data_IF_021521441794
#
_entry.id   IF_021521441794
#
_cell.length_a   1.000
_cell.length_b   1.000
_cell.length_c   1.000
_cell.angle_alpha   90.00
_cell.angle_beta   90.00
_cell.angle_gamma   90.00
#
_symmetry.space_group_name_H-M   'P 1'
#
loop_
_entity.id
_entity.type
_entity.pdbx_description
1 polymer ?
#
# COMPACT_ATOMS: atom_id res chain seq x y z
N UNK A 1 14.07 10.48 -14.47
CA UNK A 1 12.81 10.59 -14.06
C UNK A 1 12.24 11.38 -12.92
N UNK A 2 11.01 12.03 -13.58
CA UNK A 2 10.51 12.80 -12.34
C UNK A 2 8.79 12.41 -11.88
N UNK A 3 8.64 12.29 -10.36
CA UNK A 3 7.49 11.66 -10.08
C UNK A 3 7.17 13.25 -9.67
N UNK A 4 5.43 13.10 -9.84
CA UNK A 4 4.20 14.31 -9.04
C UNK A 4 3.07 12.40 -8.93
N UNK A 5 3.06 12.95 -7.12
CA UNK A 5 1.66 12.25 -6.63
C UNK A 5 1.28 12.39 -5.86
N UNK A 6 -0.46 12.59 -5.89
CA UNK A 6 -1.15 12.64 -4.91
C UNK A 6 -1.50 11.38 -3.73
N UNK A 7 -0.93 11.61 -2.34
CA UNK A 7 -1.63 10.36 -1.62
C UNK A 7 -2.83 11.10 -1.12
N UNK A 8 -4.16 10.18 -0.69
CA UNK A 8 -5.40 10.33 -0.40
C UNK A 8 -5.91 9.47 0.18
N UNK A 9 -6.42 9.55 1.34
CA UNK A 9 -7.74 9.21 2.04
C UNK A 9 -8.81 9.66 2.57
N UNK A 10 -9.72 9.04 2.69
CA UNK A 10 -10.99 10.02 3.71
C UNK A 10 -12.11 9.60 4.03
N UNK A 11 -12.69 9.54 5.23
CA UNK A 11 -14.02 9.52 5.07
C UNK A 11 -14.88 10.66 5.79
N UNK A 12 -15.80 10.58 4.71
CA UNK A 12 -16.68 11.62 4.79
C UNK A 12 -18.50 11.12 4.69
N UNK A 13 -19.19 11.75 5.39
CA UNK A 13 -20.67 11.57 5.32
C UNK A 13 -21.28 12.01 6.53
N UNK A 14 -22.51 11.87 7.43
CA UNK A 14 -23.36 12.45 8.07
C UNK A 14 -24.30 11.57 8.71
N UNK A 15 -24.30 11.04 9.80
CA UNK A 15 -25.27 10.74 11.31
C UNK A 15 -26.43 11.77 10.95
N UNK A 16 -27.56 10.82 10.64
CA UNK A 16 -29.07 11.72 10.88
C UNK A 16 -29.57 10.67 11.54
N UNK A 17 -30.69 11.23 12.13
CA UNK A 17 -31.70 11.07 12.96
C UNK A 17 -32.91 11.80 12.82
N UNK A 18 -34.20 11.26 12.64
CA UNK A 18 -35.34 11.86 12.62
C UNK A 18 -35.98 12.24 14.23
N UNK A 19 -36.12 13.69 14.28
CA UNK A 19 -36.66 13.87 16.03
C UNK A 19 -38.20 14.71 15.39
N UNK A 20 -38.94 14.41 16.38
CA UNK A 20 -40.15 15.44 16.23
C UNK A 20 -39.72 17.17 16.21
N UNK A 21 -40.25 17.94 15.28
CA UNK A 21 -39.70 19.02 14.97
C UNK A 21 -38.13 18.87 14.21
N UNK A 22 -38.07 18.07 13.10
CA UNK A 22 -36.90 18.08 12.54
C UNK A 22 -36.03 17.16 12.50
N UNK A 23 -35.11 16.85 11.31
CA UNK A 23 -33.81 15.83 11.26
C UNK A 23 -32.94 16.55 12.10
N UNK A 24 -32.14 15.75 13.28
CA UNK A 24 -31.14 15.59 13.43
C UNK A 24 -29.68 15.76 12.91
N UNK A 25 -28.80 16.00 12.49
CA UNK A 25 -27.67 15.47 11.30
C UNK A 25 -26.31 15.92 11.89
N UNK A 26 -25.39 15.15 12.26
CA UNK A 26 -24.33 14.89 12.29
C UNK A 26 -23.34 14.92 11.00
N UNK A 27 -22.56 15.99 10.43
CA UNK A 27 -21.97 15.85 9.25
C UNK A 27 -20.09 15.41 9.90
N UNK A 28 -19.51 14.56 9.16
CA UNK A 28 -18.20 14.26 9.36
C UNK A 28 -17.08 14.16 7.88
N UNK A 29 -16.12 14.42 7.75
CA UNK A 29 -15.10 14.94 7.04
C UNK A 29 -13.88 14.92 7.33
N UNK A 30 -13.33 13.93 7.59
CA UNK A 30 -12.11 13.47 8.32
C UNK A 30 -11.04 12.72 6.86
N UNK A 31 -10.04 13.26 6.34
CA UNK A 31 -8.84 12.71 5.68
C UNK A 31 -7.77 13.40 5.84
N UNK A 32 -6.65 12.60 4.58
CA UNK A 32 -5.33 13.58 4.65
C UNK A 32 -5.31 13.33 2.58
N UNK A 33 -4.72 14.53 2.37
CA UNK A 33 -3.90 14.46 1.26
C UNK A 33 -2.54 14.71 1.38
N UNK A 34 -1.95 14.49 0.94
CA UNK A 34 -0.60 14.08 0.83
C UNK A 34 0.11 14.63 -1.08
N UNK A 35 0.67 15.89 -1.70
CA UNK A 35 1.31 15.81 -2.69
C UNK A 35 3.09 15.71 -2.31
N UNK A 36 3.10 14.69 -3.06
CA UNK A 36 4.89 14.66 -3.38
C UNK A 36 5.03 14.83 -4.54
N UNK A 37 6.04 15.87 -4.47
CA UNK A 37 7.22 16.44 -5.52
C UNK A 37 8.26 15.20 -5.45
N UNK A 38 9.23 15.61 -6.68
CA UNK A 38 10.07 14.63 -7.19
C UNK A 38 11.37 15.20 -6.05
N UNK A 39 11.93 14.09 -5.80
CA UNK A 39 13.24 13.72 -4.58
C UNK A 39 13.49 13.22 -3.52
N UNK A 40 14.25 13.30 -2.42
CA UNK A 40 14.45 12.55 -1.41
C UNK A 40 13.87 13.36 -0.07
N UNK A 41 13.38 14.84 0.20
CA UNK A 41 12.96 15.21 0.80
C UNK A 41 11.77 15.13 1.62
N UNK A 42 11.49 15.68 2.74
CA UNK A 42 10.12 15.58 3.19
C UNK A 42 8.98 15.91 1.99
N UNK A 43 7.83 14.96 1.85
CA UNK A 43 7.12 14.91 1.03
C UNK A 43 7.69 14.87 -0.54
N UNK A 44 8.31 13.97 -0.75
CA UNK A 44 9.30 13.62 -2.14
C UNK A 44 9.67 12.28 -2.37
N UNK A 45 9.22 11.84 -3.10
CA UNK A 45 9.86 10.23 -3.89
C UNK A 45 10.07 10.48 -5.47
N UNK A 46 11.00 9.58 -5.42
CA UNK A 46 11.74 9.89 -6.88
C UNK A 46 11.41 8.54 -7.76
N UNK A 47 11.05 7.77 -7.14
CA UNK A 47 10.45 5.82 -7.64
C UNK A 47 8.95 5.70 -7.33
N UNK A 48 8.22 5.05 -8.54
CA UNK A 48 7.32 4.58 -8.24
C UNK A 48 7.14 3.35 -9.34
N UNK A 49 6.82 2.15 -8.21
CA UNK A 49 6.10 0.46 -8.92
C UNK A 49 4.84 0.20 -8.37
N UNK A 50 4.41 -0.20 -9.75
CA UNK A 50 2.97 -0.39 -9.60
C UNK A 50 2.83 -1.52 -10.79
N UNK A 51 1.81 -2.63 -10.46
CA UNK A 51 1.67 -4.11 -11.04
C UNK A 51 0.30 -4.43 -10.41
N UNK A 52 -0.11 -4.85 -11.28
CA UNK A 52 -1.20 -5.52 -11.53
C UNK A 52 -1.21 -7.89 -11.52
N UNK A 53 -1.36 -7.85 -10.67
CA UNK A 53 -1.18 -9.67 -9.70
C UNK A 53 -2.46 -10.35 -9.62
N UNK A 54 -1.85 -11.86 -9.61
CA UNK A 54 -2.65 -12.62 -9.41
C UNK A 54 -1.71 -13.62 -8.57
N UNK A 55 -2.25 -13.96 -7.47
CA UNK A 55 -1.69 -15.33 -6.56
C UNK A 55 -2.69 -16.47 -6.54
N UNK A 56 -2.27 -17.75 -6.84
CA UNK A 56 -2.48 -18.88 -6.88
C UNK A 56 -3.35 -19.07 -5.78
N UNK A 57 -4.00 -19.89 -5.50
CA UNK A 57 -4.25 -20.53 -4.22
C UNK A 57 -3.36 -21.36 -3.25
N UNK A 58 -3.35 -21.12 -1.79
CA UNK A 58 -2.48 -20.97 -1.27
C UNK A 58 -0.73 -19.99 -1.34
N UNK A 59 -1.15 -19.87 -2.59
CA UNK A 59 0.38 -19.04 -3.41
C UNK A 59 0.62 -17.57 -2.90
N UNK A 60 2.07 -17.43 -2.44
CA UNK A 60 2.82 -15.77 -2.25
C UNK A 60 3.40 -15.06 -3.04
N UNK A 61 3.75 -13.96 -3.25
CA UNK A 61 4.39 -13.18 -4.49
C UNK A 61 5.33 -12.15 -2.69
N UNK A 62 6.43 -12.72 -3.77
CA UNK A 62 7.68 -12.16 -2.86
C UNK A 62 7.85 -10.77 -3.47
N UNK A 63 7.82 -9.58 -3.47
CA UNK A 63 8.20 -8.02 -3.72
C UNK A 63 9.69 -8.03 -3.52
N UNK A 64 10.58 -7.61 -4.15
CA UNK A 64 11.88 -7.57 -3.42
C UNK A 64 12.34 -6.02 -3.64
N UNK A 65 12.12 -4.95 -2.66
CA UNK A 65 11.94 -4.05 -3.21
C UNK A 65 13.64 -2.82 -3.63
N UNK A 66 14.39 -3.59 -3.43
CA UNK A 66 15.86 -3.25 -3.83
C UNK A 66 16.46 -4.27 -5.04
N UNK A 67 15.98 -4.85 -5.68
CA UNK A 67 16.87 -5.91 -6.31
C UNK A 67 16.26 -5.52 -7.92
N UNK A 68 14.97 -6.13 -8.23
CA UNK A 68 14.48 -6.64 -9.74
C UNK A 68 13.64 -5.67 -9.90
N UNK A 69 12.62 -4.76 -9.69
CA UNK A 69 11.72 -3.96 -9.88
C UNK A 69 12.53 -2.98 -10.96
N UNK A 70 11.47 -2.94 -12.03
CA UNK A 70 11.53 -1.58 -12.77
C UNK A 70 10.46 -0.83 -12.79
N UNK A 71 10.50 0.08 -13.55
CA UNK A 71 9.54 1.42 -13.91
C UNK A 71 8.71 1.09 -15.17
N UNK A 72 7.53 2.02 -15.65
CA UNK A 72 7.00 1.72 -16.95
C UNK A 72 7.90 2.10 -17.99
N UNK A 73 9.29 2.59 -17.25
CA UNK A 73 10.31 2.95 -18.38
C UNK A 73 11.70 1.68 -18.82
N UNK A 74 11.23 0.89 -18.26
CA UNK A 74 12.37 -0.05 -17.57
C UNK A 74 13.98 0.45 -16.90
N UNK A 75 13.58 1.66 -16.12
CA UNK A 75 14.68 1.72 -15.04
C UNK A 75 14.82 0.88 -14.26
N UNK A 76 16.03 0.37 -13.85
CA UNK A 76 15.63 -0.46 -12.38
C UNK A 76 15.19 0.45 -11.22
N UNK A 77 14.68 -0.14 -9.94
CA UNK A 77 14.04 0.57 -9.17
C UNK A 77 14.35 -0.11 -8.08
N UNK A 78 16.01 0.47 -7.61
CA UNK A 78 16.65 0.35 -5.87
C UNK A 78 16.12 0.77 -4.94
N UNK A 79 15.02 0.84 -4.16
CA UNK A 79 14.29 1.64 -3.33
C UNK A 79 15.60 1.47 -2.04
N UNK A 80 15.59 2.70 -1.72
CA UNK A 80 16.10 3.12 -0.33
C UNK A 80 15.56 3.42 0.63
N UNK A 81 14.50 3.87 0.43
CA UNK A 81 13.29 4.29 1.68
C UNK A 81 11.71 4.47 0.95
N UNK A 82 10.94 3.65 1.49
CA UNK A 82 9.31 3.56 0.47
C UNK A 82 8.54 4.89 1.18
N UNK A 83 7.88 5.50 0.46
CA UNK A 83 6.57 6.38 1.29
C UNK A 83 5.33 6.05 1.40
N UNK A 84 5.07 5.25 0.27
CA UNK A 84 3.19 5.30 0.57
C UNK A 84 3.40 3.85 -0.15
N UNK A 85 2.30 2.99 0.26
CA UNK A 85 1.97 2.01 -0.01
C UNK A 85 0.82 1.95 -0.59
N UNK A 86 0.29 1.74 -1.54
CA UNK A 86 -1.52 1.28 -1.85
C UNK A 86 -1.51 -0.34 -2.40
N UNK A 87 -2.68 -0.48 -1.27
CA UNK A 87 -3.01 -2.15 -1.97
C UNK A 87 -4.84 -2.30 -2.12
N UNK A 88 -4.70 -2.52 -3.51
CA UNK A 88 -6.37 -2.85 -3.86
C UNK A 88 -6.84 -4.15 -4.11
N UNK A 89 -7.63 -4.61 -3.50
CA UNK A 89 -7.82 -6.26 -3.44
C UNK A 89 -8.88 -6.45 -4.65
N UNK A 90 -8.82 -7.21 -5.34
CA UNK A 90 -10.17 -6.90 -6.49
C UNK A 90 -11.29 -7.65 -5.82
N UNK A 91 -12.27 -6.66 -6.34
CA UNK A 91 -13.83 -7.24 -5.56
C UNK A 91 -14.35 -8.75 -5.82
N UNK A 92 -14.01 -8.90 -6.86
CA UNK A 92 -14.61 -10.65 -7.78
C UNK A 92 -13.54 -11.39 -6.59
N UNK A 93 -12.41 -11.69 -5.94
CA UNK A 93 -11.97 -12.33 -4.98
C UNK A 93 -13.03 -13.12 -4.34
N UNK A 94 -12.63 -14.18 -3.70
CA UNK A 94 -13.08 -14.78 -2.41
C UNK A 94 -12.57 -15.44 -1.61
N UNK A 95 -11.00 -14.85 -1.49
CA UNK A 95 -10.21 -14.85 -0.24
C UNK A 95 -10.06 -13.78 -0.18
N UNK A 96 -9.13 -13.36 1.02
CA UNK A 96 -8.30 -12.44 1.27
C UNK A 96 -7.52 -12.29 0.75
N UNK A 97 -6.46 -10.45 0.33
CA UNK A 97 -5.29 -10.92 0.07
C UNK A 97 -4.53 -10.28 1.32
N UNK A 98 -3.21 -11.02 1.64
CA UNK A 98 -2.42 -10.48 2.55
C UNK A 98 -1.17 -9.82 2.49
N UNK A 99 -0.99 -8.46 3.47
CA UNK A 99 0.09 -7.70 3.18
C UNK A 99 1.19 -7.72 4.36
N UNK A 100 2.49 -8.59 3.57
CA UNK A 100 3.33 -8.25 4.93
C UNK A 100 4.00 -9.58 5.94
N UNK A 101 3.55 -10.52 5.77
CA UNK A 101 4.24 -11.60 6.06
C UNK A 101 4.81 -12.27 5.83
N UNK A 102 6.30 -12.23 6.61
CA UNK A 102 8.04 -12.68 6.29
C UNK A 102 8.67 -12.47 7.47
N UNK A 103 9.54 -13.84 7.46
CA UNK A 103 10.01 -14.02 8.91
C UNK A 103 11.27 -12.98 8.93
N UNK A 104 12.10 -12.60 8.06
CA UNK A 104 12.84 -11.65 7.74
C UNK A 104 12.56 -10.29 6.58
N UNK A 105 11.76 -10.20 6.44
CA UNK A 105 11.65 -9.12 5.14
C UNK A 105 11.48 -7.40 5.63
N UNK A 106 10.87 -6.74 4.94
CA UNK A 106 10.35 -5.39 5.17
C UNK A 106 9.61 -4.88 6.15
N UNK A 107 9.81 -4.35 7.26
CA UNK A 107 9.11 -4.24 8.65
C UNK A 107 8.91 -2.92 8.06
N UNK A 108 9.39 -1.58 7.89
CA UNK A 108 8.95 -0.37 7.15
C UNK A 108 7.40 -0.13 8.01
N UNK A 109 5.98 -0.36 7.78
CA UNK A 109 4.99 0.42 8.19
C UNK A 109 4.25 -0.61 9.38
N UNK A 110 5.27 -1.91 9.15
CA UNK A 110 4.40 -2.77 10.13
C UNK A 110 5.35 -3.03 11.53
N UNK A 111 4.61 -3.15 12.84
CA UNK A 111 5.66 -3.12 13.75
C UNK A 111 6.47 -4.08 14.25
N UNK A 112 6.45 -5.64 13.72
CA UNK A 112 7.32 -6.56 13.15
C UNK A 112 7.25 -7.21 11.98
N UNK A 113 8.50 -8.00 12.01
CA UNK A 113 8.69 -9.33 10.64
C UNK A 113 7.62 -9.81 10.17
N UNK A 114 6.73 -10.71 11.11
CA UNK A 114 5.71 -11.42 10.93
C UNK A 114 4.40 -10.45 11.28
N UNK A 115 4.06 -9.67 11.25
CA UNK A 115 3.22 -8.89 10.93
C UNK A 115 2.49 -8.69 9.74
N UNK A 116 1.09 -9.11 9.27
CA UNK A 116 0.57 -8.99 8.27
C UNK A 116 -0.72 -7.54 8.40
N UNK A 117 -1.73 -7.56 7.28
CA UNK A 117 -2.61 -6.86 7.43
C UNK A 117 -3.91 -7.81 6.20
N UNK A 118 -4.86 -8.05 6.49
CA UNK A 118 -5.50 -8.80 5.99
C UNK A 118 -6.46 -7.43 4.75
N UNK A 119 -6.56 -7.97 3.73
CA UNK A 119 -6.98 -6.93 2.75
C UNK A 119 -9.04 -7.43 2.10
N UNK A 120 -9.67 -7.92 2.90
CA UNK A 120 -10.98 -8.68 1.92
C UNK A 120 -10.85 -7.95 0.48
N UNK A 121 -12.20 -9.01 -0.28
CA UNK A 121 -12.04 -8.47 -1.67
C UNK A 121 -13.01 -7.20 -1.55
N UNK A 122 -12.18 -6.67 -2.11
CA UNK A 122 -12.55 -5.01 -2.41
C UNK A 122 -12.27 -3.97 -1.45
N UNK A 123 -12.26 -4.48 -0.68
CA UNK A 123 -11.00 -3.96 0.16
C UNK A 123 -9.49 -2.80 -0.37
N UNK A 124 -9.31 -2.30 0.45
CA UNK A 124 -7.93 -1.44 -0.10
C UNK A 124 -7.41 -0.92 1.75
N UNK A 125 -5.90 -0.86 1.71
CA UNK A 125 -5.40 -0.41 2.75
C UNK A 125 -4.33 0.50 1.94
N UNK A 126 -4.43 1.68 2.52
CA UNK A 126 -3.25 2.96 2.36
C UNK A 126 -2.36 3.05 3.24
N UNK A 127 -0.87 3.18 3.13
CA UNK A 127 0.15 3.61 4.26
C UNK A 127 0.70 4.60 3.57
N UNK A 128 0.99 5.66 4.63
CA UNK A 128 2.18 6.63 4.45
C UNK A 128 2.88 7.08 5.15
N UNK A 129 4.01 7.39 4.65
CA UNK A 129 5.53 8.04 5.96
C UNK A 129 5.57 9.39 4.56
N UNK A 130 5.71 10.51 4.70
CA UNK A 130 5.54 11.54 4.29
C UNK A 130 6.86 12.49 5.11
N UNK A 131 7.72 11.54 5.57
CA UNK A 131 8.73 12.05 6.20
C UNK A 131 9.97 11.96 5.23
N UNK A 132 11.10 12.79 5.58
CA UNK A 132 11.91 12.98 4.52
C UNK A 132 12.93 11.74 5.14
N UNK A 133 12.75 10.64 5.80
CA UNK A 133 13.53 9.31 5.80
C UNK A 133 12.60 8.25 5.34
N UNK A 134 11.24 8.36 5.35
CA UNK A 134 10.26 7.54 5.12
C UNK A 134 10.52 6.14 6.05
N UNK A 135 10.12 5.14 4.95
CA UNK A 135 10.74 3.37 5.50
C UNK A 135 11.94 3.03 4.82
N UNK A 136 12.66 2.94 5.88
CA UNK A 136 14.30 2.52 5.12
C UNK A 136 14.03 1.09 4.46
N UNK A 137 14.89 0.84 3.68
CA UNK A 137 14.72 0.03 3.09
C UNK A 137 16.58 -0.68 2.92
N UNK A 138 15.97 -2.01 3.13
CA UNK A 138 18.34 -2.23 3.77
C UNK A 138 18.07 -3.93 2.46
N UNK A 139 19.36 -3.60 1.28
CA UNK A 139 18.70 -4.32 0.67
C UNK A 139 19.50 -5.77 1.14
N UNK A 140 19.31 -6.80 0.34
CA UNK A 140 19.01 -8.11 0.95
C UNK A 140 18.23 -9.21 1.23
N UNK A 141 17.46 -9.71 2.35
CA UNK A 141 16.30 -10.99 2.65
C UNK A 141 15.35 -9.74 3.19
N UNK A 142 15.64 -8.37 3.63
CA UNK A 142 15.43 -7.81 4.70
C UNK A 142 14.47 -6.47 3.87
N UNK A 143 14.49 -6.41 2.49
CA UNK A 143 13.37 -5.51 1.31
C UNK A 143 12.49 -6.30 0.85
N UNK A 144 11.73 -7.48 1.78
CA UNK A 144 11.33 -8.28 0.95
C UNK A 144 10.05 -8.06 1.68
N UNK A 145 8.75 -7.40 0.71
CA UNK A 145 7.65 -7.45 1.26
C UNK A 145 6.87 -8.52 0.42
N UNK A 146 5.57 -8.95 1.22
CA UNK A 146 5.27 -10.33 0.86
C UNK A 146 3.56 -10.16 0.48
N UNK A 147 3.10 -10.56 -0.60
CA UNK A 147 1.67 -10.62 -0.87
C UNK A 147 1.04 -12.20 -0.53
N UNK A 148 0.36 -12.46 -0.14
CA UNK A 148 -0.11 -13.77 0.22
C UNK A 148 -1.80 -13.83 -0.51
N UNK A 149 -2.19 -15.04 -0.51
CA UNK A 149 -3.23 -15.77 -0.84
C UNK A 149 -3.61 -16.55 0.47
N UNK A 150 -5.18 -16.24 1.26
CA UNK A 150 -5.68 -16.45 2.41
C UNK A 150 -5.81 -17.93 2.73
N UNK A 151 -6.46 -18.24 1.46
CA UNK A 151 -6.74 -19.43 1.32
C UNK A 151 -6.12 -20.46 0.01
N UNK A 152 -6.90 -21.33 -0.11
CA UNK A 152 -6.33 -22.88 -1.03
C UNK A 152 -7.50 -23.08 -2.22
N UNK A 153 -8.71 -22.31 -2.06
CA UNK A 153 -9.81 -22.82 -2.90
C UNK A 153 -10.06 -21.83 -4.30
N UNK A 154 -8.87 -20.58 -4.43
CA UNK A 154 -9.19 -19.86 -5.36
C UNK A 154 -8.02 -18.36 -5.62
N UNK A 155 -7.73 -18.24 -7.05
CA UNK A 155 -6.93 -17.45 -6.82
C UNK A 155 -7.27 -16.07 -6.19
N UNK A 156 -6.39 -15.05 -6.10
CA UNK A 156 -6.28 -13.76 -5.88
C UNK A 156 -5.93 -12.76 -6.59
N UNK A 157 -6.56 -11.64 -7.21
CA UNK A 157 -5.91 -10.70 -7.70
C UNK A 157 -5.80 -9.00 -7.25
N UNK A 158 -5.05 -8.05 -7.82
CA UNK A 158 -5.49 -6.86 -7.39
C UNK A 158 -4.07 -5.72 -7.39
N UNK A 159 -4.31 -4.80 -7.16
CA UNK A 159 -3.28 -3.74 -7.74
C UNK A 159 -2.62 -3.25 -6.42
N UNK A 160 -0.65 -3.23 -6.51
CA UNK A 160 -0.38 -3.01 -5.58
C UNK A 160 0.66 -1.59 -6.11
N UNK A 161 0.67 -0.12 -5.36
CA UNK A 161 1.34 0.94 -6.05
C UNK A 161 2.55 1.09 -4.71
N UNK A 162 3.38 1.30 -4.95
CA UNK A 162 4.68 1.48 -4.00
C UNK A 162 5.31 2.49 -4.64
N UNK A 163 5.44 4.17 -3.41
CA UNK A 163 5.72 5.12 -3.80
C UNK A 163 7.31 5.50 -2.80
N UNK A 164 8.62 5.69 -3.84
CA UNK A 164 9.33 5.41 -2.57
C UNK A 164 11.14 6.91 -3.29
N UNK A 165 12.35 6.17 -2.66
CA UNK A 165 13.12 7.08 -2.96
C UNK A 165 14.22 6.04 -3.43
N UNK A 166 14.57 5.97 -4.68
CA UNK A 166 15.44 5.34 -5.22
C UNK A 166 16.57 5.98 -5.66
#
# INVERSE_FOLDING_TARGET
>A
MTVSANVFAGIEGALTSARDGGDAVQPFNEGLSKLFTDGTGAGQANGVYIDDFSIEASGTLSIDLSGSLEDAHGNALVFTAIKAILLIADAANTNNVILGNVANGFVGPFGAATESLTVPPGGCVLLSNPSAAGWAVTAGTVDLIKLANSSSGSAVGGTIVILGEV
#
